data_IF_268408928681
#
_entry.id   IF_268408928681
#
_cell.length_a   1.000
_cell.length_b   1.000
_cell.length_c   1.000
_cell.angle_alpha   90.00
_cell.angle_beta   90.00
_cell.angle_gamma   90.00
#
_symmetry.space_group_name_H-M   'P 1'
#
loop_
_entity.id
_entity.type
_entity.pdbx_description
1 polymer ?
#
# COMPACT_ATOMS: atom_id res chain seq x y z
N UNK A 1 17.90 13.22 3.64
CA UNK A 1 16.65 12.18 5.01
C UNK A 1 15.05 11.61 4.38
N UNK A 2 14.49 12.69 3.40
CA UNK A 2 13.27 12.24 2.60
C UNK A 2 13.20 11.26 1.73
N UNK A 3 14.44 10.62 1.22
CA UNK A 3 14.28 9.28 0.19
C UNK A 3 14.21 8.38 0.98
N UNK A 4 14.86 8.22 2.31
CA UNK A 4 15.54 6.79 3.22
C UNK A 4 13.77 6.80 3.81
N UNK A 5 13.05 7.66 4.47
CA UNK A 5 11.98 7.65 4.60
C UNK A 5 10.75 7.43 3.65
N UNK A 6 10.84 7.65 2.20
CA UNK A 6 10.23 6.78 1.54
C UNK A 6 9.91 5.29 1.27
N UNK A 7 11.97 4.88 1.10
CA UNK A 7 11.64 3.75 0.81
C UNK A 7 11.47 2.92 2.41
N UNK A 8 11.76 3.64 3.61
CA UNK A 8 11.12 2.57 4.93
C UNK A 8 9.37 2.42 4.37
N UNK A 9 8.65 3.22 4.45
CA UNK A 9 7.69 3.36 4.36
C UNK A 9 6.87 2.61 3.12
N UNK A 10 7.50 2.53 2.36
CA UNK A 10 7.11 1.67 1.00
C UNK A 10 7.25 0.30 1.34
N UNK A 11 8.37 0.11 2.21
CA UNK A 11 8.75 -1.42 2.34
C UNK A 11 7.77 -2.02 3.03
N UNK A 12 7.36 -1.01 4.51
CA UNK A 12 6.60 -1.12 5.48
C UNK A 12 5.30 -1.47 5.09
N UNK A 13 4.41 -0.68 3.68
CA UNK A 13 3.23 -1.20 2.79
C UNK A 13 3.15 -2.20 2.21
N UNK A 14 4.35 -2.53 1.28
CA UNK A 14 4.78 -3.43 0.97
C UNK A 14 4.23 -5.08 1.39
N UNK A 15 4.91 -4.72 3.09
CA UNK A 15 4.86 -6.04 3.59
C UNK A 15 3.67 -5.89 4.14
N UNK A 16 2.83 -5.50 4.54
CA UNK A 16 1.60 -5.30 5.55
C UNK A 16 0.52 -5.78 4.51
N UNK A 17 0.57 -5.87 3.16
CA UNK A 17 0.32 -6.48 1.63
C UNK A 17 0.19 -7.69 1.37
N UNK A 18 1.75 -7.76 2.30
CA UNK A 18 2.15 -9.68 1.97
C UNK A 18 1.49 -10.27 3.28
N UNK A 19 1.50 -9.39 4.62
CA UNK A 19 0.93 -9.69 5.55
C UNK A 19 -0.43 -10.12 5.43
N UNK A 20 -1.47 -9.30 4.63
CA UNK A 20 -2.57 -9.63 4.31
C UNK A 20 -3.22 -10.89 3.86
N UNK A 21 -2.05 -11.16 2.70
CA UNK A 21 -2.58 -12.29 2.08
C UNK A 21 -2.12 -13.51 3.19
N UNK A 22 -1.36 -13.49 3.71
CA UNK A 22 -0.83 -14.69 4.28
C UNK A 22 -2.06 -14.92 5.44
N UNK A 23 -2.49 -13.78 6.31
CA UNK A 23 -3.48 -13.63 7.05
C UNK A 23 -4.98 -14.80 6.42
N UNK A 24 -5.17 -13.92 5.24
CA UNK A 24 -6.27 -14.39 4.27
C UNK A 24 -6.18 -15.81 4.06
N UNK A 25 -5.16 -16.55 3.89
CA UNK A 25 -4.61 -18.10 3.55
C UNK A 25 -4.76 -18.72 4.96
N UNK A 26 -4.37 -18.10 6.01
CA UNK A 26 -4.51 -19.09 7.38
C UNK A 26 -5.69 -19.21 8.29
N UNK A 27 -6.94 -17.83 7.25
CA UNK A 27 -8.17 -17.88 7.75
C UNK A 27 -7.79 -16.91 9.06
N UNK A 28 -7.23 -16.43 9.44
CA UNK A 28 -6.74 -15.48 10.47
C UNK A 28 -7.95 -13.96 9.91
N UNK A 29 -7.77 -13.02 11.48
CA UNK A 29 -8.39 -11.84 11.08
C UNK A 29 -8.05 -10.62 10.10
N UNK A 30 -8.63 -10.69 9.37
CA UNK A 30 -7.86 -9.58 8.04
C UNK A 30 -7.91 -8.51 8.30
N UNK A 31 -6.73 -7.55 7.89
CA UNK A 31 -6.30 -6.21 7.86
C UNK A 31 -7.26 -5.76 8.03
N UNK A 32 -8.08 -4.40 8.19
CA UNK A 32 -9.15 -3.66 8.08
C UNK A 32 -7.89 -2.75 6.82
N UNK A 33 -9.35 -2.83 5.77
CA UNK A 33 -8.97 -1.59 4.57
C UNK A 33 -8.58 -0.25 4.58
N UNK A 34 -8.80 0.33 5.83
CA UNK A 34 -8.26 1.80 6.42
C UNK A 34 -7.09 1.85 6.53
N UNK A 35 -6.78 0.70 7.18
CA UNK A 35 -5.19 0.30 7.58
C UNK A 35 -4.16 0.50 6.20
N UNK A 36 -4.47 -0.15 5.17
CA UNK A 36 -3.69 -0.29 4.05
C UNK A 36 -3.84 1.02 3.36
N UNK A 37 -5.03 1.41 3.48
CA UNK A 37 -4.78 2.94 2.56
C UNK A 37 -4.77 4.28 3.40
N UNK A 38 -4.04 4.15 4.83
CA UNK A 38 -3.56 4.88 5.92
C UNK A 38 -2.08 4.59 5.61
N UNK A 39 -1.52 3.47 5.60
CA UNK A 39 0.15 3.38 5.02
C UNK A 39 0.53 3.78 3.95
N UNK A 40 -0.42 3.85 2.93
CA UNK A 40 -0.31 4.53 0.93
C UNK A 40 -0.19 5.45 1.41
N UNK A 41 -1.02 6.30 1.85
CA UNK A 41 -1.55 8.09 2.30
C UNK A 41 -0.28 8.72 3.28
N UNK A 42 0.49 7.72 3.73
CA UNK A 42 1.47 8.18 4.49
C UNK A 42 2.81 8.35 3.94
N UNK A 43 2.93 7.83 2.50
CA UNK A 43 3.78 7.83 1.32
C UNK A 43 4.22 6.18 1.18
N UNK A 44 3.43 5.56 1.47
CA UNK A 44 3.64 4.16 1.35
C UNK A 44 2.91 3.46 0.10
N UNK A 45 2.13 4.21 -0.59
CA UNK A 45 1.24 3.99 -1.57
C UNK A 45 1.85 3.15 -3.02
N UNK A 46 3.51 3.37 -3.53
CA UNK A 46 3.68 2.79 -4.06
C UNK A 46 4.31 1.30 -3.76
N UNK A 47 4.65 1.16 -2.90
CA UNK A 47 4.61 -0.47 -2.40
C UNK A 47 3.62 -0.86 -2.04
N UNK A 48 2.33 -0.35 -1.34
CA UNK A 48 0.84 -1.13 -1.38
C UNK A 48 1.02 -1.43 -2.45
N UNK A 49 1.40 -0.43 -3.65
CA UNK A 49 0.32 -0.58 -5.01
C UNK A 49 1.01 -1.85 -5.92
N UNK A 50 2.24 -1.90 -5.21
CA UNK A 50 3.34 -3.08 -5.92
C UNK A 50 3.12 -4.70 -5.48
N UNK A 51 2.81 -3.98 -3.94
CA UNK A 51 2.43 -5.47 -2.97
C UNK A 51 1.12 -5.69 -3.25
N UNK A 52 0.36 -4.80 -4.29
CA UNK A 52 -1.04 -5.22 -4.59
C UNK A 52 -1.33 -6.19 -5.53
N UNK A 53 -0.46 -6.21 -6.65
CA UNK A 53 -0.12 -6.85 -8.04
C UNK A 53 0.85 -8.19 -7.75
N UNK A 54 1.95 -7.94 -7.04
CA UNK A 54 2.76 -8.93 -6.50
C UNK A 54 2.35 -9.89 -5.57
N UNK A 55 1.33 -9.69 -5.09
CA UNK A 55 0.93 -10.40 -4.38
C UNK A 55 -0.48 -11.03 -4.90
N UNK A 56 -1.25 -10.32 -5.84
CA UNK A 56 -2.55 -10.65 -6.36
C UNK A 56 -3.30 -10.37 -5.64
N UNK A 57 -3.47 -9.62 -4.29
CA UNK A 57 -4.35 -9.48 -3.46
C UNK A 57 -5.27 -8.27 -3.66
N UNK A 58 -6.65 -8.40 -3.53
CA UNK A 58 -7.32 -7.26 -3.83
C UNK A 58 -7.47 -6.46 -4.77
N UNK A 59 -6.98 -6.63 -6.12
CA UNK A 59 -6.71 -6.89 -7.46
C UNK A 59 -8.07 -6.27 -8.06
N UNK A 60 -9.32 -6.97 -7.26
CA UNK A 60 -10.87 -7.02 -8.10
C UNK A 60 -11.67 -6.61 -6.73
N UNK A 61 -10.92 -5.48 -6.46
CA UNK A 61 -11.85 -4.58 -5.25
C UNK A 61 -11.64 -3.06 -5.79
N UNK A 62 -13.03 -2.57 -6.42
CA UNK A 62 -12.45 -1.11 -7.22
C UNK A 62 -11.85 -0.02 -6.58
N UNK A 63 -12.49 -0.11 -5.02
CA UNK A 63 -11.77 0.73 -4.04
C UNK A 63 -10.36 0.89 -4.07
N UNK A 64 -9.65 -0.43 -3.86
CA UNK A 64 -8.29 -0.40 -4.34
C UNK A 64 -7.93 -0.32 -5.54
N UNK A 65 -8.64 -0.82 -6.71
CA UNK A 65 -7.83 -0.54 -8.33
C UNK A 65 -7.96 1.25 -8.40
N UNK A 66 -8.86 1.94 -7.74
CA UNK A 66 -8.47 3.11 -8.09
C UNK A 66 -8.08 3.58 -7.35
N UNK A 67 -8.23 3.52 -6.00
CA UNK A 67 -8.11 4.54 -4.46
C UNK A 67 -6.61 4.21 -4.48
N UNK A 68 -6.05 3.21 -4.87
CA UNK A 68 -3.98 3.05 -4.50
C UNK A 68 -3.45 3.82 -5.70
N UNK A 69 -3.71 3.50 -6.82
CA UNK A 69 -3.46 4.54 -8.03
C UNK A 69 -3.24 5.84 -7.59
N UNK A 70 -4.51 6.51 -7.27
CA UNK A 70 -4.71 7.87 -6.73
C UNK A 70 -3.74 8.70 -5.90
N UNK A 71 -3.75 7.45 -4.91
CA UNK A 71 -3.02 8.05 -3.77
C UNK A 71 -1.76 8.10 -4.37
N UNK A 72 -1.04 7.00 -5.29
CA UNK A 72 0.27 7.15 -5.97
C UNK A 72 0.84 8.17 -6.85
N UNK A 73 -0.25 9.02 -7.01
CA UNK A 73 -0.21 9.96 -7.98
C UNK A 73 0.06 11.38 -6.56
N UNK A 74 -0.55 11.43 -5.99
CA UNK A 74 -0.81 12.25 -4.95
C UNK A 74 0.08 12.37 -4.01
N UNK A 75 0.99 11.05 -3.56
CA UNK A 75 2.24 10.59 -2.92
C UNK A 75 3.39 11.04 -3.59
N UNK A 76 3.37 10.93 -4.65
CA UNK A 76 4.43 11.14 -5.75
C UNK A 76 4.49 12.62 -5.31
N UNK A 77 3.44 13.02 -6.24
CA UNK A 77 3.37 14.65 -6.55
C UNK A 77 3.80 15.53 -5.31
N UNK A 78 3.33 15.13 -4.30
CA UNK A 78 3.61 15.83 -3.02
C UNK A 78 5.20 15.71 -2.94
N UNK A 79 5.86 14.43 -2.85
CA UNK A 79 7.11 14.33 -2.60
C UNK A 79 8.08 14.92 -3.56
N UNK A 80 7.75 15.46 -5.20
CA UNK A 80 8.50 15.65 -5.68
C UNK A 80 8.27 17.56 -5.57
N UNK A 81 7.15 18.02 -4.74
CA UNK A 81 7.20 18.97 -4.73
C UNK A 81 7.85 19.93 -3.34
N UNK A 82 8.08 18.69 -2.70
CA UNK A 82 9.25 19.22 -1.28
C UNK A 82 10.25 18.65 -1.39
#
# INVERSE_FOLDING_TARGET
MKWIYFIIINVIAFSMMGLDKRKAKKKQWRTPESTLFLSAAAGGAVGAWIGMYMFHHKTHKSKFVFGIPVLVIITVGVFLYI
#
